data_IF_781849227219
#
_entry.id   IF_781849227219
#
_cell.length_a   1.000
_cell.length_b   1.000
_cell.length_c   1.000
_cell.angle_alpha   90.00
_cell.angle_beta   90.00
_cell.angle_gamma   90.00
#
_symmetry.space_group_name_H-M   'P 1'
#
loop_
_entity.id
_entity.type
_entity.pdbx_description
1 polymer ?
#
# COMPACT_ATOMS: atom_id res chain seq x y z
N UNK A 1 -25.32 -7.27 23.19
CA UNK A 1 -25.59 -5.61 23.41
C UNK A 1 -24.35 -5.55 22.76
N UNK A 2 -24.22 -5.23 21.17
CA UNK A 2 -23.41 -5.13 20.15
C UNK A 2 -23.44 -3.28 20.45
N UNK A 3 -21.89 -3.42 21.32
CA UNK A 3 -21.16 -2.06 21.06
C UNK A 3 -20.79 -1.21 20.20
N UNK A 4 -21.80 -0.95 19.25
CA UNK A 4 -21.64 0.03 18.15
C UNK A 4 -21.22 1.14 18.05
N UNK A 5 -19.76 1.47 18.70
CA UNK A 5 -19.00 2.65 18.31
C UNK A 5 -18.66 2.84 16.97
N UNK A 6 -19.03 3.62 16.09
CA UNK A 6 -19.25 4.62 15.10
C UNK A 6 -17.83 4.89 15.06
N UNK A 7 -16.67 3.98 14.66
CA UNK A 7 -15.07 4.29 14.83
C UNK A 7 -15.46 4.72 13.16
N UNK A 8 -14.62 6.04 13.09
CA UNK A 8 -15.07 6.63 11.98
C UNK A 8 -12.96 6.36 11.25
N UNK A 9 -13.17 5.58 10.62
CA UNK A 9 -11.89 5.10 9.39
C UNK A 9 -11.88 6.06 8.30
N UNK A 10 -10.57 5.87 8.51
CA UNK A 10 -9.71 6.98 7.34
C UNK A 10 -9.46 6.49 6.04
N UNK A 11 -9.46 6.61 5.06
CA UNK A 11 -8.48 6.19 3.86
C UNK A 11 -6.98 7.35 3.43
N UNK A 12 -6.41 6.37 3.51
CA UNK A 12 -4.66 6.99 2.79
C UNK A 12 -5.07 7.98 1.92
N UNK A 13 -4.50 8.89 2.29
CA UNK A 13 -4.89 10.67 1.60
C UNK A 13 -3.86 10.28 -0.11
N UNK A 14 -3.23 9.05 -0.08
CA UNK A 14 -2.27 9.19 -1.55
C UNK A 14 -1.95 7.61 -2.32
N UNK A 15 -2.85 7.35 -3.20
CA UNK A 15 -3.55 6.00 -3.82
C UNK A 15 -2.06 5.16 -4.31
N UNK A 16 -1.01 5.87 -4.30
CA UNK A 16 0.28 5.53 -5.02
C UNK A 16 1.06 4.46 -3.87
N UNK A 17 0.60 4.59 -2.40
CA UNK A 17 1.48 3.99 -1.19
C UNK A 17 0.71 2.89 -0.68
N UNK A 18 2.05 2.08 -0.06
CA UNK A 18 1.95 0.69 0.25
C UNK A 18 0.51 0.21 1.02
N UNK A 19 0.10 1.48 1.79
CA UNK A 19 -0.80 1.51 3.14
C UNK A 19 -2.21 1.70 1.96
N UNK A 20 -2.06 2.33 0.96
CA UNK A 20 -3.54 2.09 0.10
C UNK A 20 -3.51 1.27 -1.07
N UNK A 21 -2.54 0.80 -1.37
CA UNK A 21 -2.04 -0.73 -1.88
C UNK A 21 -2.97 -1.64 -1.24
N UNK A 22 -2.64 -2.47 0.40
CA UNK A 22 -2.68 -3.25 1.06
C UNK A 22 -4.28 -3.11 1.42
N UNK A 23 -4.89 -1.65 1.93
CA UNK A 23 -6.10 -1.70 2.30
C UNK A 23 -7.50 -1.46 0.89
N UNK A 24 -6.84 -1.88 -0.40
CA UNK A 24 -7.29 -1.87 -1.21
C UNK A 24 -7.47 -2.85 -1.87
N UNK A 25 -6.75 -4.07 -1.17
CA UNK A 25 -6.73 -5.45 -1.19
C UNK A 25 -7.77 -6.21 -0.40
N UNK A 26 -7.60 -5.27 0.97
CA UNK A 26 -8.64 -5.65 2.26
C UNK A 26 -9.94 -5.39 2.08
N UNK A 27 -10.09 -4.10 1.14
CA UNK A 27 -11.49 -4.16 0.91
C UNK A 27 -12.68 -4.76 -0.37
N UNK A 28 -11.44 -5.18 -1.20
CA UNK A 28 -11.99 -5.92 -2.48
C UNK A 28 -12.28 -7.30 -1.77
N UNK A 29 -12.24 -7.15 -0.79
CA UNK A 29 -12.30 -9.15 -0.37
C UNK A 29 -11.85 -10.12 -0.64
N UNK A 30 -10.60 -9.97 -1.88
CA UNK A 30 -9.58 -10.78 -2.42
C UNK A 30 -8.89 -11.33 -1.63
N UNK A 31 -8.38 -12.68 -1.70
CA UNK A 31 -7.65 -13.23 -1.21
C UNK A 31 -6.52 -12.48 -0.91
N UNK A 32 -5.15 -12.72 -0.18
CA UNK A 32 -3.73 -12.00 0.02
C UNK A 32 -3.33 -12.19 -0.91
N UNK A 33 -3.81 -12.57 -2.30
CA UNK A 33 -3.10 -12.93 -2.99
C UNK A 33 -2.85 -11.92 -4.41
N UNK A 34 -1.06 -12.10 -4.43
CA UNK A 34 -0.17 -10.93 -5.23
C UNK A 34 0.34 -9.67 -3.81
N UNK A 35 -0.64 -9.75 -2.55
CA UNK A 35 0.53 -8.68 -1.42
C UNK A 35 1.34 -8.85 -1.33
N UNK A 36 2.62 -10.12 -1.89
CA UNK A 36 3.82 -10.34 -2.05
C UNK A 36 4.53 -9.85 -2.90
N UNK A 37 3.17 -10.01 -4.51
CA UNK A 37 4.14 -8.54 -4.99
C UNK A 37 3.98 -6.91 -5.14
N UNK A 38 3.40 -6.70 -3.90
CA UNK A 38 3.27 -5.18 -3.60
C UNK A 38 4.62 -5.27 -2.80
N UNK A 39 5.37 -6.08 -2.10
CA UNK A 39 5.96 -6.21 -1.30
C UNK A 39 7.65 -6.66 -1.86
N UNK A 40 7.61 -7.12 -3.15
CA UNK A 40 8.80 -7.75 -3.37
C UNK A 40 9.85 -6.54 -3.32
N UNK A 41 9.76 -5.57 -3.76
CA UNK A 41 11.27 -4.22 -3.84
C UNK A 41 11.22 -3.29 -2.46
N UNK A 42 10.26 -3.80 -1.82
CA UNK A 42 9.79 -3.37 -0.17
C UNK A 42 10.50 -3.41 1.11
N UNK A 43 11.11 -2.74 1.63
CA UNK A 43 11.67 -2.81 3.41
C UNK A 43 10.76 -2.89 4.22
N UNK A 44 9.17 -2.55 4.02
CA UNK A 44 8.26 -2.75 4.82
C UNK A 44 7.64 -4.21 5.26
N UNK A 45 7.13 -4.81 6.04
CA UNK A 45 6.49 -5.80 5.98
C UNK A 45 5.16 -5.75 6.29
N UNK A 46 4.24 -6.52 5.81
CA UNK A 46 3.01 -6.42 5.84
C UNK A 46 2.39 -6.32 7.24
N UNK A 47 2.66 -6.65 8.43
CA UNK A 47 2.63 -6.73 9.63
C UNK A 47 2.57 -5.01 10.20
N UNK A 48 3.43 -4.51 9.43
CA UNK A 48 3.69 -2.70 9.56
C UNK A 48 2.76 -1.99 9.23
N UNK A 49 2.51 -2.44 7.73
CA UNK A 49 1.39 -1.73 6.76
C UNK A 49 0.23 -1.58 7.88
N UNK A 50 -0.32 -3.30 8.56
CA UNK A 50 -1.54 -3.45 9.14
C UNK A 50 -1.69 -2.52 10.51
N UNK A 51 -0.60 -2.85 10.93
CA UNK A 51 -0.05 -1.82 11.93
C UNK A 51 -0.99 -0.63 12.63
N UNK A 52 -0.38 0.48 11.29
CA UNK A 52 -0.44 1.51 11.03
C UNK A 52 -1.87 1.69 10.37
N UNK A 53 -2.78 1.01 9.46
CA UNK A 53 -3.75 0.99 9.16
C UNK A 53 -4.99 1.30 10.22
N UNK A 54 -4.60 0.04 11.47
CA UNK A 54 -4.96 -0.24 12.40
C UNK A 54 -4.88 1.28 13.26
N UNK A 55 -4.04 1.86 13.77
CA UNK A 55 -2.96 2.93 14.93
C UNK A 55 -3.79 4.07 13.84
N UNK A 56 -2.89 4.46 12.81
CA UNK A 56 -3.13 5.55 12.31
C UNK A 56 -4.55 6.37 11.31
N UNK A 57 -5.19 5.34 10.98
CA UNK A 57 -6.65 5.34 10.02
C UNK A 57 -7.86 4.18 10.61
N UNK A 58 -7.48 3.61 11.71
CA UNK A 58 -8.83 3.48 12.75
C UNK A 58 -9.50 2.36 12.35
N UNK A 59 -8.68 1.67 10.91
CA UNK A 59 -9.75 0.52 10.44
C UNK A 59 -9.80 -0.24 11.34
N UNK A 60 -10.47 -1.44 11.31
CA UNK A 60 -10.92 -2.68 12.46
C UNK A 60 -10.33 -3.82 11.78
N UNK A 61 -9.17 -4.08 11.33
CA UNK A 61 -8.74 -5.41 10.82
C UNK A 61 -8.17 -6.50 11.91
N UNK A 62 -8.84 -7.43 11.63
CA UNK A 62 -8.99 -8.76 12.42
C UNK A 62 -7.53 -9.69 11.65
N UNK A 63 -6.81 -10.73 12.31
CA UNK A 63 -6.08 -11.37 12.10
C UNK A 63 -6.65 -12.52 12.18
N UNK A 64 -6.95 -13.57 11.05
CA UNK A 64 -6.98 -15.19 11.46
C UNK A 64 -5.92 -16.21 10.75
N UNK A 65 -5.81 -17.16 12.09
CA UNK A 65 -4.56 -17.52 11.83
C UNK A 65 -5.13 -19.18 11.38
N UNK A 66 -4.78 -19.46 10.30
CA UNK A 66 -5.64 -21.21 9.93
C UNK A 66 -4.59 -22.24 9.55
N UNK A 67 -4.38 -23.73 10.46
CA UNK A 67 -3.33 -24.35 10.53
C UNK A 67 -3.10 -24.97 8.61
N UNK A 68 -1.87 -24.71 8.07
CA UNK A 68 -2.04 -24.96 6.78
C UNK A 68 -0.79 -26.23 6.68
N UNK A 69 -1.10 -27.34 5.54
CA UNK A 69 0.19 -28.15 5.30
C UNK A 69 1.06 -27.49 4.60
N UNK A 70 2.43 -27.16 4.73
CA UNK A 70 3.36 -26.81 3.59
C UNK A 70 3.58 -27.86 2.64
N UNK A 71 3.89 -27.38 1.69
CA UNK A 71 4.16 -28.51 0.39
C UNK A 71 4.70 -29.30 0.42
N UNK A 72 5.76 -29.66 2.33
CA UNK A 72 6.94 -30.36 2.37
C UNK A 72 6.12 -31.63 3.13
N UNK A 73 4.45 -31.25 3.85
CA UNK A 73 3.92 -32.04 4.82
C UNK A 73 4.01 -31.42 6.39
N UNK A 74 4.92 -30.49 6.40
CA UNK A 74 5.03 -30.02 7.73
C UNK A 74 3.42 -29.48 7.94
N UNK A 75 3.34 -29.16 9.21
CA UNK A 75 1.79 -28.50 10.26
C UNK A 75 2.54 -27.01 9.83
N UNK A 76 2.04 -26.05 9.12
CA UNK A 76 2.18 -24.78 9.37
C UNK A 76 0.93 -23.94 9.88
N UNK A 77 1.33 -22.62 10.01
CA UNK A 77 0.21 -21.60 10.23
C UNK A 77 0.06 -20.23 9.38
N UNK A 78 -0.81 -20.39 8.80
CA UNK A 78 -1.20 -18.89 7.49
C UNK A 78 -1.71 -18.05 8.33
N UNK A 79 -1.69 -17.04 8.81
CA UNK A 79 -1.92 -15.81 8.97
C UNK A 79 -2.43 -14.96 7.62
N UNK A 80 -4.05 -14.84 7.73
CA UNK A 80 -5.00 -13.68 7.79
C UNK A 80 -5.36 -12.57 7.56
N UNK A 81 -5.07 -11.49 7.15
CA UNK A 81 -5.86 -10.29 7.47
C UNK A 81 -7.01 -10.05 6.37
N UNK A 82 -8.35 -9.83 7.12
CA UNK A 82 -9.62 -9.26 6.97
C UNK A 82 -10.22 -8.41 7.80
N UNK A 83 -10.74 -7.50 7.04
CA UNK A 83 -11.79 -6.29 7.41
C UNK A 83 -13.38 -7.11 7.62
N UNK A 84 -14.12 -6.72 8.76
CA UNK A 84 -15.13 -7.47 8.69
C UNK A 84 -16.25 -7.13 8.01
N UNK A 85 -17.12 -7.82 7.02
CA UNK A 85 -17.87 -7.37 5.92
C UNK A 85 -18.99 -6.26 6.20
N UNK A 86 -19.46 -5.81 7.24
CA UNK A 86 -19.76 -4.87 7.70
C UNK A 86 -19.58 -3.72 7.44
N UNK A 87 -18.04 -3.28 7.78
CA UNK A 87 -17.02 -2.70 7.41
C UNK A 87 -16.59 -2.85 6.36
N UNK A 88 -16.44 -3.69 5.42
CA UNK A 88 -16.22 -3.49 3.83
C UNK A 88 -17.69 -2.77 3.36
N UNK A 89 -19.18 -3.42 3.74
CA UNK A 89 -19.99 -2.87 3.22
C UNK A 89 -20.26 -1.49 2.99
N UNK A 90 -19.89 -1.38 4.50
CA UNK A 90 -20.37 0.70 5.46
C UNK A 90 -19.23 1.36 4.32
N UNK A 91 -18.00 1.01 3.96
CA UNK A 91 -16.92 1.70 2.94
C UNK A 91 -17.08 1.65 1.72
N UNK A 92 -17.52 0.85 1.10
CA UNK A 92 -18.07 0.57 -0.26
C UNK A 92 -19.36 1.67 -0.88
N UNK A 93 -20.36 1.23 0.54
CA UNK A 93 -21.49 2.40 0.22
C UNK A 93 -21.71 3.65 0.78
N UNK A 94 -20.23 4.08 0.62
CA UNK A 94 -19.82 5.84 0.88
C UNK A 94 -18.73 5.69 -0.08
N UNK A 95 -17.44 6.33 0.21
CA UNK A 95 -16.80 6.87 -0.93
C UNK A 95 -15.62 6.30 -1.10
N UNK A 96 -15.76 4.70 -0.69
CA UNK A 96 -14.80 2.99 -1.11
C UNK A 96 -15.02 2.85 -2.07
N UNK A 97 -15.62 3.18 -3.62
CA UNK A 97 -15.34 2.77 -4.81
C UNK A 97 -15.24 3.60 -5.50
N UNK A 98 -14.59 4.89 -5.47
CA UNK A 98 -14.26 6.46 -5.90
C UNK A 98 -12.64 6.26 -5.85
N UNK A 99 -12.94 5.65 -4.11
CA UNK A 99 -11.21 5.70 -3.65
C UNK A 99 -10.57 4.25 -4.16
N UNK A 100 -11.14 3.45 -4.35
CA UNK A 100 -10.26 2.66 -5.06
C UNK A 100 -10.17 2.49 -6.51
N UNK A 101 -10.79 3.13 -7.64
CA UNK A 101 -10.45 3.30 -8.89
C UNK A 101 -9.36 4.20 -8.45
N UNK A 102 -9.36 5.40 -7.50
CA UNK A 102 -8.27 6.11 -7.80
C UNK A 102 -6.98 5.44 -7.16
N UNK A 103 -6.40 4.17 -6.61
CA UNK A 103 -5.56 3.32 -5.87
C UNK A 103 -5.43 2.64 -7.32
N UNK A 104 -6.07 2.32 -7.89
CA UNK A 104 -5.84 1.05 -9.40
C UNK A 104 -5.53 1.68 -10.40
N UNK A 105 -6.13 3.03 -10.40
CA UNK A 105 -5.45 4.42 -11.20
C UNK A 105 -3.96 4.48 -11.19
N UNK A 106 -3.67 4.88 -10.12
CA UNK A 106 -1.94 5.12 -9.13
C UNK A 106 -1.29 3.84 -9.62
N UNK A 107 -1.82 2.38 -8.98
CA UNK A 107 -1.14 1.42 -9.15
C UNK A 107 -0.32 1.26 -10.69
N UNK A 108 -2.07 1.29 -11.94
CA UNK A 108 -1.05 1.13 -13.26
C UNK A 108 -0.70 1.90 -14.05
N UNK A 109 -0.66 3.53 -13.42
CA UNK A 109 0.51 4.46 -13.99
C UNK A 109 1.80 4.42 -13.49
N UNK A 110 1.96 3.85 -11.99
CA UNK A 110 3.51 3.06 -11.82
C UNK A 110 4.09 1.92 -12.22
N UNK A 111 3.10 0.88 -13.24
CA UNK A 111 3.34 -0.33 -13.40
C UNK A 111 3.72 0.61 -14.93
N UNK A 112 3.01 1.06 -15.58
CA UNK A 112 3.68 1.87 -17.14
C UNK A 112 4.83 2.66 -17.21
N UNK A 113 5.34 3.42 -15.70
CA UNK A 113 6.07 4.03 -15.78
C UNK A 113 7.33 3.19 -16.42
N UNK A 114 8.19 3.46 -17.06
CA UNK A 114 9.31 2.55 -17.67
C UNK A 114 10.18 2.73 -16.93
N UNK A 115 11.12 1.83 -16.48
CA UNK A 115 11.72 1.73 -15.83
C UNK A 115 12.63 3.12 -16.06
N UNK A 116 13.40 4.00 -15.18
CA UNK A 116 13.89 5.47 -16.02
C UNK A 116 15.23 5.36 -15.61
N UNK A 117 15.43 5.39 -16.57
CA UNK A 117 17.20 4.52 -16.74
C UNK A 117 17.87 5.72 -16.20
N UNK A 118 18.72 5.57 -15.15
CA UNK A 118 19.57 6.30 -14.28
C UNK A 118 20.79 7.10 -15.01
N UNK A 119 20.03 8.03 -15.62
CA UNK A 119 21.00 8.95 -16.26
C UNK A 119 20.29 10.42 -16.25
N UNK A 120 21.18 11.17 -15.08
CA UNK A 120 21.28 12.63 -15.05
C UNK A 120 21.78 12.51 -13.47
N UNK A 121 23.15 12.20 -13.69
CA UNK A 121 24.33 13.15 -12.49
C UNK A 121 24.72 14.49 -13.06
N UNK A 122 23.87 15.19 -12.30
CA UNK A 122 23.91 16.87 -12.62
C UNK A 122 25.69 17.23 -12.79
N UNK A 123 25.43 17.43 -13.88
CA UNK A 123 27.35 18.05 -14.37
C UNK A 123 27.19 19.20 -13.93
N UNK A 124 27.75 19.48 -13.08
CA UNK A 124 28.03 20.93 -12.19
C UNK A 124 29.15 21.50 -13.48
N UNK A 125 28.99 22.42 -14.57
CA UNK A 125 29.14 23.30 -15.25
C UNK A 125 30.11 24.33 -14.22
N UNK A 126 31.11 24.21 -14.31
CA UNK A 126 32.13 24.84 -13.82
C UNK A 126 32.46 26.18 -14.94
N UNK A 127 31.34 27.79 -14.84
CA UNK A 127 32.07 28.58 -15.65
C UNK A 127 33.24 29.13 -15.66
N UNK A 128 33.69 29.47 -17.02
CA UNK A 128 34.73 30.18 -16.70
C UNK A 128 34.85 32.01 -16.60
N UNK A 129 35.52 32.47 -16.11
CA UNK A 129 35.56 33.55 -16.85
C UNK A 129 37.38 33.66 -17.87
N UNK A 130 36.48 34.30 -18.83
CA UNK A 130 37.63 34.60 -19.88
C UNK A 130 37.76 36.42 -19.67
N UNK A 131 38.78 36.85 -18.98
CA UNK A 131 39.73 37.94 -19.92
C UNK A 131 39.35 38.87 -20.48
N UNK A 132 39.54 40.01 -19.71
CA UNK A 132 40.36 41.35 -20.59
C UNK A 132 41.53 41.97 -19.99
N UNK A 133 42.29 42.69 -20.81
CA UNK A 133 43.54 43.41 -20.60
C UNK A 133 43.74 44.92 -19.70
N UNK A 134 44.90 45.14 -19.59
CA UNK A 134 45.14 46.80 -19.84
C UNK A 134 45.48 47.83 -18.52
N UNK A 135 46.67 47.79 -17.75
CA UNK A 135 47.74 48.65 -18.41
C UNK A 135 49.09 48.22 -17.57
#
# INVERSE_FOLDING_TARGET
MSNSSSKTFRYPKMPGTLRADVLAVLLASDDMTGIESIFDQRKQSLSTVIRALIRKYGWPIERRDFPTNTADGRAGWASVYCLPQEVIDAALAGAGRDWLEGVRAARSARRRRPLRSPGAAKVRAVAAPEEDDGE
#
